data_IF_781668918590
#
_entry.id   IF_781668918590
#
_cell.length_a   1.000
_cell.length_b   1.000
_cell.length_c   1.000
_cell.angle_alpha   90.00
_cell.angle_beta   90.00
_cell.angle_gamma   90.00
#
_symmetry.space_group_name_H-M   'P 1'
#
loop_
_entity.id
_entity.type
_entity.pdbx_description
1 polymer ?
#
# COMPACT_ATOMS: atom_id res chain seq x y z
N UNK A 1 -7.71 -4.15 -11.56
CA UNK A 1 -6.44 -4.55 -11.65
C UNK A 1 -6.27 -3.72 -10.53
N UNK A 2 -5.48 -4.26 -9.75
CA UNK A 2 -4.66 -3.48 -8.66
C UNK A 2 -4.29 -2.44 -8.75
N UNK A 3 -4.50 -0.74 -8.61
CA UNK A 3 -4.27 0.39 -9.05
C UNK A 3 -2.41 0.71 -8.48
N UNK A 4 -1.93 -0.19 -7.54
CA UNK A 4 -1.14 0.00 -7.23
C UNK A 4 -0.22 -1.07 -6.97
N UNK A 5 1.37 -1.17 -6.81
CA UNK A 5 2.26 -2.36 -6.82
C UNK A 5 2.43 -2.57 -5.26
N UNK A 6 2.02 -3.65 -4.87
CA UNK A 6 2.79 -4.09 -3.15
C UNK A 6 3.86 -5.02 -3.50
N UNK A 7 4.77 -5.25 -2.94
CA UNK A 7 5.67 -6.33 -2.67
C UNK A 7 5.28 -7.41 -1.87
N UNK A 8 5.17 -8.56 -2.13
CA UNK A 8 4.65 -9.64 -1.38
C UNK A 8 5.16 -9.68 0.47
N UNK A 9 6.21 -8.92 0.55
CA UNK A 9 6.62 -8.94 2.06
C UNK A 9 5.94 -7.33 2.48
N UNK A 10 5.16 -6.37 2.21
CA UNK A 10 4.53 -5.27 2.52
C UNK A 10 3.60 -5.64 3.30
N UNK A 11 2.95 -5.33 4.78
CA UNK A 11 2.15 -5.53 5.21
C UNK A 11 1.36 -3.82 5.08
N UNK A 12 -0.18 -4.59 4.61
CA UNK A 12 -1.13 -3.11 4.13
C UNK A 12 -2.59 -3.51 5.43
N UNK A 13 -2.45 -2.88 6.34
CA UNK A 13 -3.54 -2.89 7.07
C UNK A 13 -5.07 -2.25 6.77
N UNK A 14 -5.80 -3.57 6.74
CA UNK A 14 -7.70 -3.09 6.20
C UNK A 14 -7.94 -1.81 6.47
N UNK A 15 -8.36 -0.89 5.47
CA UNK A 15 -8.52 0.32 5.70
C UNK A 15 -7.44 2.03 4.90
N UNK A 16 -6.06 1.24 4.41
CA UNK A 16 -5.58 2.01 4.21
C UNK A 16 -5.95 2.40 2.26
N UNK A 17 -5.86 3.55 2.32
CA UNK A 17 -6.29 3.93 0.99
C UNK A 17 -4.27 4.20 0.08
N UNK A 18 -4.50 4.01 -0.92
CA UNK A 18 -3.49 3.77 -2.06
C UNK A 18 -3.63 4.33 -2.80
N UNK A 19 -3.49 5.34 -3.66
CA UNK A 19 -3.77 6.58 -4.98
C UNK A 19 -2.67 5.15 -6.07
N UNK A 20 -3.66 5.45 -7.31
CA UNK A 20 -2.98 5.13 -8.33
C UNK A 20 -1.38 5.37 -9.03
N UNK A 21 -0.81 4.45 -9.50
CA UNK A 21 0.78 4.53 -9.59
C UNK A 21 1.42 4.19 -8.61
N UNK A 22 1.02 4.03 -7.17
CA UNK A 22 1.80 4.14 -6.03
C UNK A 22 2.66 2.48 -5.99
N UNK A 23 4.15 2.69 -5.27
CA UNK A 23 4.94 1.44 -5.35
C UNK A 23 5.35 1.50 -3.93
N UNK A 24 4.68 0.41 -3.10
CA UNK A 24 4.89 0.36 -1.80
C UNK A 24 5.90 -1.38 -1.92
N UNK A 25 7.48 -1.10 -1.74
CA UNK A 25 8.33 -2.02 -1.67
C UNK A 25 8.66 -2.89 -0.41
N UNK A 26 9.61 -3.65 -0.25
CA UNK A 26 10.07 -4.81 0.31
C UNK A 26 9.83 -4.24 1.68
N UNK A 27 9.47 -4.56 3.06
CA UNK A 27 9.53 -4.44 4.64
C UNK A 27 8.68 -3.06 4.73
N UNK A 28 7.72 -2.33 3.71
CA UNK A 28 6.78 -1.62 4.01
C UNK A 28 5.63 -1.53 4.71
N UNK A 29 5.33 -0.94 6.26
CA UNK A 29 3.86 -1.20 7.04
C UNK A 29 3.30 -0.40 6.48
N UNK A 30 1.59 0.01 5.34
CA UNK A 30 0.99 0.39 5.86
C UNK A 30 -0.01 0.39 6.86
N UNK A 31 -0.25 1.33 7.48
CA UNK A 31 -1.48 1.25 8.73
C UNK A 31 -3.00 1.53 7.98
N UNK A 32 -3.90 1.46 8.80
CA UNK A 32 -5.02 1.23 8.25
C UNK A 32 -5.68 2.86 8.40
N UNK A 33 -5.63 3.98 8.46
CA UNK A 33 -5.74 5.01 8.60
C UNK A 33 -4.92 5.93 7.24
N UNK A 34 -3.66 5.31 6.94
CA UNK A 34 -3.23 6.09 6.22
C UNK A 34 -3.74 5.87 4.49
N UNK A 35 -3.15 7.58 4.30
CA UNK A 35 -3.91 8.02 2.65
C UNK A 35 -2.65 8.41 1.86
N UNK A 36 -2.18 7.38 0.88
CA UNK A 36 -0.84 7.18 -0.10
C UNK A 36 -1.97 7.93 -1.24
N UNK A 37 -1.43 9.15 -2.00
CA UNK A 37 -1.97 9.71 -2.87
C UNK A 37 -0.71 9.34 -4.19
#
# INVERSE_FOLDING_TARGET
MTDYFAHGTAVIDAGATIGRGSRIWHFVHVSATSVIG
#
